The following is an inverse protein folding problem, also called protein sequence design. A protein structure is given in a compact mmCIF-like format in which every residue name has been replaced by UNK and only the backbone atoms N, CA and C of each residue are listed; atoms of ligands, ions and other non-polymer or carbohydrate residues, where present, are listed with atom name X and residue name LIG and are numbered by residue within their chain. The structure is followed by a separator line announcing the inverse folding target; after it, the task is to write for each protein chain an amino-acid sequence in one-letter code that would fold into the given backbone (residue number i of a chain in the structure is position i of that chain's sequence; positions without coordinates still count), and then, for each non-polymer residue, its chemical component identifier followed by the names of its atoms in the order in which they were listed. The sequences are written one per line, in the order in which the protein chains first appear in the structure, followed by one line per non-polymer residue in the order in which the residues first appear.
data_IF_023719768103
#
_entry.id   IF_023719768103
#
_cell.length_a   1.000
_cell.length_b   1.000
_cell.length_c   1.000
_cell.angle_alpha   90.00
_cell.angle_beta   90.00
_cell.angle_gamma   90.00
#
_symmetry.space_group_name_H-M   'P 1'
#
loop_
_entity.id
_entity.type
_entity.pdbx_description
1 polymer ?
#
# COMPACT_ATOMS: atom_id res chain seq x y z
N UNK A 1 0.65 -2.68 -6.73
CA UNK A 1 1.71 -1.69 -5.72
C UNK A 1 3.09 -2.59 -6.65
N UNK A 2 3.83 -1.59 -6.73
CA UNK A 2 5.18 -1.95 -7.43
C UNK A 2 6.19 -1.48 -6.42
N UNK A 3 6.94 -2.41 -5.90
CA UNK A 3 8.01 -1.74 -4.92
C UNK A 3 9.43 -2.00 -5.70
N UNK A 4 9.97 -0.67 -6.32
CA UNK A 4 11.34 -0.36 -6.63
C UNK A 4 12.90 -0.86 -6.27
N UNK A 5 13.78 -1.11 -6.33
CA UNK A 5 14.97 -1.41 -5.56
C UNK A 5 15.63 0.14 -5.29
N UNK A 6 15.36 0.97 -5.76
CA UNK A 6 15.93 2.48 -5.74
C UNK A 6 15.06 3.44 -4.79
N UNK A 7 14.87 2.57 -4.11
CA UNK A 7 13.69 3.23 -2.94
C UNK A 7 12.24 4.09 -3.24
N UNK A 8 11.58 3.59 -4.88
CA UNK A 8 10.53 4.16 -4.98
C UNK A 8 9.27 3.45 -5.21
N UNK A 9 8.33 3.77 -5.27
CA UNK A 9 7.44 2.79 -5.93
C UNK A 9 6.27 3.19 -7.09
N UNK A 10 5.70 2.70 -7.13
CA UNK A 10 4.44 2.85 -7.98
C UNK A 10 3.21 2.12 -7.70
N UNK A 11 2.13 3.01 -7.15
CA UNK A 11 0.59 2.76 -6.94
C UNK A 11 -0.23 2.91 -8.09
N UNK A 12 -0.95 1.75 -8.46
CA UNK A 12 -1.95 1.63 -10.02
C UNK A 12 -3.72 1.40 -8.46
N UNK A 13 -4.39 2.65 -8.59
CA UNK A 13 -5.55 2.02 -7.99
C UNK A 13 -6.84 2.15 -9.23
N UNK A 14 -7.49 1.33 -9.63
CA UNK A 14 -8.29 1.31 -10.38
C UNK A 14 -9.61 0.93 -9.39
N UNK A 15 -10.48 1.92 -9.88
CA UNK A 15 -12.24 1.94 -9.39
C UNK A 15 -13.02 1.24 -9.95
N UNK A 16 -14.00 -0.02 -9.21
CA UNK A 16 -14.91 -0.79 -10.22
C UNK A 16 -16.43 -0.68 -10.98
N UNK A 17 -16.04 0.79 -10.16
CA UNK A 17 -17.82 1.66 -11.01
C UNK A 17 -17.42 2.68 -12.47
N UNK A 18 -18.60 2.74 -12.89
CA UNK A 18 -18.56 3.15 -14.51
C UNK A 18 -18.35 4.63 -14.69
N UNK A 19 -17.56 4.77 -14.32
CA UNK A 19 -16.49 5.94 -14.61
C UNK A 19 -15.09 5.25 -14.51
N UNK A 20 -14.37 4.88 -15.73
CA UNK A 20 -13.18 4.56 -15.72
C UNK A 20 -11.52 5.14 -14.83
N UNK A 21 -11.89 5.76 -13.92
CA UNK A 21 -10.68 6.18 -13.36
C UNK A 21 -9.25 5.45 -12.77
N UNK A 22 -8.35 5.25 -13.60
CA UNK A 22 -7.29 4.50 -13.37
C UNK A 22 -6.14 5.74 -12.81
N UNK A 23 -5.87 5.73 -11.50
CA UNK A 23 -5.36 6.74 -10.50
C UNK A 23 -3.71 6.28 -10.20
N UNK A 24 -2.71 6.98 -10.88
CA UNK A 24 -1.31 6.30 -10.14
C UNK A 24 -0.80 7.44 -9.67
N UNK A 25 -0.38 7.15 -8.57
CA UNK A 25 0.52 7.72 -7.53
C UNK A 25 2.28 6.84 -7.64
N UNK A 26 2.86 7.87 -7.43
CA UNK A 26 4.55 7.42 -7.28
C UNK A 26 4.96 8.14 -6.19
N UNK A 27 6.12 7.50 -5.79
CA UNK A 27 6.92 8.71 -4.69
C UNK A 27 7.92 7.41 -4.19
N UNK A 28 8.50 7.52 -2.75
CA UNK A 28 9.01 6.82 -2.00
C UNK A 28 8.56 5.79 -1.03
N UNK A 29 9.32 5.11 -0.18
CA UNK A 29 8.99 4.13 0.39
C UNK A 29 9.82 3.97 1.63
N UNK A 30 9.85 3.65 2.74
CA UNK A 30 10.89 3.25 3.80
C UNK A 30 10.16 2.51 4.85
N UNK A 31 10.99 1.40 5.04
CA UNK A 31 10.46 0.52 6.38
C UNK A 31 10.48 1.28 7.56
N UNK A 32 9.34 1.37 8.21
CA UNK A 32 8.80 1.87 9.55
C UNK A 32 9.78 1.14 10.90
N UNK A 33 9.27 -0.37 9.90
CA UNK A 33 9.97 -1.22 11.05
C UNK A 33 10.06 -2.19 10.15
N UNK A 34 10.67 -3.47 10.83
CA UNK A 34 10.38 -5.18 9.85
C UNK A 34 8.93 -5.65 9.27
N UNK A 35 7.76 -5.16 10.07
CA UNK A 35 6.90 -5.73 9.50
C UNK A 35 5.88 -4.07 9.07
N UNK A 36 6.23 -2.97 8.92
CA UNK A 36 5.56 -1.77 8.28
C UNK A 36 5.99 -1.13 7.11
N UNK A 37 5.61 -1.19 6.04
CA UNK A 37 6.24 -0.10 4.93
C UNK A 37 5.35 1.51 4.97
N UNK A 38 5.76 2.07 4.90
CA UNK A 38 5.55 3.78 4.72
C UNK A 38 5.42 3.92 3.38
N UNK A 39 4.63 4.56 2.36
CA UNK A 39 4.51 4.90 1.42
C UNK A 39 4.01 6.28 1.21
N UNK A 40 5.10 7.34 0.93
CA UNK A 40 4.65 9.31 0.83
C UNK A 40 5.33 9.43 -0.35
N UNK A 41 3.70 9.89 -1.22
CA UNK A 41 3.78 10.53 -2.16
C UNK A 41 4.27 11.67 -2.67
N UNK A 42 4.13 12.34 -3.79
CA UNK A 42 4.53 13.23 -4.21
C UNK A 42 4.00 14.79 -3.77
N UNK A 43 2.73 14.46 -3.39
CA UNK A 43 1.86 15.10 -2.43
C UNK A 43 2.26 15.46 -0.55
N UNK A 44 3.25 14.29 -0.32
CA UNK A 44 3.49 14.49 1.47
C UNK A 44 2.55 13.51 1.92
N UNK A 45 1.63 12.89 1.20
CA UNK A 45 0.45 11.86 1.60
C UNK A 45 1.24 10.15 2.00
N UNK A 46 0.90 9.66 3.36
CA UNK A 46 1.40 8.75 3.82
C UNK A 46 0.47 7.57 3.55
N UNK A 47 0.64 6.47 3.30
CA UNK A 47 0.04 5.66 3.64
C UNK A 47 0.70 4.47 4.02
N UNK A 48 0.14 3.21 5.10
CA UNK A 48 1.04 2.38 5.46
C UNK A 48 0.48 1.11 5.32
N UNK A 49 1.63 0.01 4.59
CA UNK A 49 1.31 -1.50 4.79
C UNK A 49 1.81 -2.13 5.59
N UNK A 50 1.04 -3.36 6.65
CA UNK A 50 1.44 -4.71 7.10
C UNK A 50 2.15 -5.57 6.45
N UNK A 51 3.32 -5.72 6.78
CA UNK A 51 4.27 -7.21 5.73
C UNK A 51 3.98 -8.34 6.23
N UNK A 52 3.01 -9.02 5.32
CA UNK A 52 2.64 -10.49 5.49
C UNK A 52 3.99 -11.26 4.80
N UNK A 53 3.61 -12.37 5.12
CA UNK A 53 4.18 -13.49 4.29
C UNK A 53 4.11 -13.76 2.68
N UNK A 54 4.81 -13.32 1.71
CA UNK A 54 4.44 -12.93 0.48
C UNK A 54 3.11 -12.13 0.56
N UNK A 55 2.79 -11.00 0.97
CA UNK A 55 1.62 -9.96 0.59
C UNK A 55 1.85 -8.55 1.96
N UNK A 56 0.84 -7.58 1.36
CA UNK A 56 0.75 -6.34 2.41
C UNK A 56 -1.02 -6.19 2.64
N UNK A 57 -1.00 -5.67 3.87
CA UNK A 57 -2.48 -4.93 4.04
C UNK A 57 -2.00 -3.72 4.68
N UNK A 58 -3.54 -3.19 3.97
CA UNK A 58 -3.30 -1.26 4.77
C UNK A 58 -3.89 -1.85 6.06
N UNK A 59 -2.84 -1.11 6.70
CA UNK A 59 -2.61 -0.58 8.22
C UNK A 59 -2.03 0.95 8.49
N UNK A 60 -2.38 1.34 9.75
CA UNK A 60 -1.83 2.34 10.68
C UNK A 60 -0.59 2.33 10.98
N UNK A 61 0.18 3.02 11.15
CA UNK A 61 1.37 3.54 11.11
C UNK A 61 2.26 2.39 12.36
N UNK A 62 1.67 1.53 13.19
CA UNK A 62 1.89 0.66 14.01
C UNK A 62 1.79 -0.73 13.74
N UNK A 63 0.86 -0.98 12.72
CA UNK A 63 0.83 -1.81 11.84
C UNK A 63 -0.47 -2.45 11.91
N UNK A 64 -1.18 -2.63 12.85
CA UNK A 64 -2.97 -2.43 13.07
C UNK A 64 -3.65 -2.55 11.40
N UNK A 65 -4.26 -3.75 11.67
CA UNK A 65 -5.17 -3.82 10.42
C UNK A 65 -6.79 -3.40 10.58
N UNK A 66 -7.86 -2.74 9.80
CA UNK A 66 -9.21 -2.37 10.27
C UNK A 66 -9.89 -4.21 10.23
N UNK A 67 -10.58 -3.89 10.76
CA UNK A 67 -11.62 -5.19 11.80
C UNK A 67 -11.64 -6.12 10.34
N UNK A 68 -11.46 -7.07 11.09
CA UNK A 68 -10.82 -8.48 10.54
C UNK A 68 -11.90 -9.14 9.09
N UNK A 69 -13.09 -8.73 9.04
CA UNK A 69 -14.27 -8.77 8.20
C UNK A 69 -14.04 -8.58 7.02
N UNK A 70 -13.54 -7.17 7.22
CA UNK A 70 -12.62 -6.91 5.29
C UNK A 70 -11.25 -6.57 5.25
N UNK A 71 -10.46 -7.20 6.32
CA UNK A 71 -9.02 -7.01 6.20
C UNK A 71 -8.64 -8.00 5.10
N UNK A 72 -9.03 -8.60 4.55
CA UNK A 72 -9.05 -9.87 3.20
C UNK A 72 -9.31 -8.49 2.22
N UNK A 73 -10.04 -7.58 1.93
CA UNK A 73 -10.16 -6.75 0.88
C UNK A 73 -8.96 -5.43 0.77
N UNK A 74 -8.34 -5.66 1.71
CA UNK A 74 -7.24 -4.61 1.93
C UNK A 74 -6.09 -5.29 1.48
N UNK A 75 -6.29 -6.50 1.09
CA UNK A 75 -4.61 -7.67 0.96
C UNK A 75 -4.08 -7.47 -0.47
N UNK A 76 -3.10 -6.86 -0.37
CA UNK A 76 -2.66 -7.00 -1.90
C UNK A 76 -1.34 -7.94 -1.73
N UNK A 77 -1.71 -9.13 -2.54
CA UNK A 77 -0.64 -10.49 -2.47
C UNK A 77 0.39 -9.82 -3.86
N UNK A 78 1.55 -10.82 -3.46
CA UNK A 78 2.74 -10.53 -4.86
C UNK A 78 1.67 -11.21 -6.28
N UNK A 79 2.10 -11.19 -7.02
CA UNK A 79 2.09 -11.68 -8.62
C UNK A 79 3.23 -12.34 -9.51
#
# INVERSE_FOLDING_TARGET
LTINSDETFILTREYQDKKQGSFKDQGRFIFVNDRVIELTDKKGIKTYYRINNGSIILSDPEGNVADADFASRYQLKKI
#
